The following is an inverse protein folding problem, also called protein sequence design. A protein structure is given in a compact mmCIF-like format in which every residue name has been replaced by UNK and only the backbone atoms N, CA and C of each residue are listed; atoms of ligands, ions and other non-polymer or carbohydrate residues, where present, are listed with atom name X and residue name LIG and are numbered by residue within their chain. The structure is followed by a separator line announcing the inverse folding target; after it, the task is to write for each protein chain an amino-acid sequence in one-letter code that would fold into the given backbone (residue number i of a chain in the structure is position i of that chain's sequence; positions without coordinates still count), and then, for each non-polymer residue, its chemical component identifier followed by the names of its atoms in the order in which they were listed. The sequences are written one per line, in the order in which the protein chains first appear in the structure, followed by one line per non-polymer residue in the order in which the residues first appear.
data_IF_885142936717
#
_entry.id   IF_885142936717
#
_cell.length_a   1.000
_cell.length_b   1.000
_cell.length_c   1.000
_cell.angle_alpha   90.00
_cell.angle_beta   90.00
_cell.angle_gamma   90.00
#
_symmetry.space_group_name_H-M   'P 1'
#
loop_
_entity.id
_entity.type
_entity.pdbx_description
1 polymer ?
#
# COMPACT_ATOMS: atom_id res chain seq x y z
N UNK A 1 -13.30 21.47 -36.67
CA UNK A 1 -12.57 21.76 -35.54
C UNK A 1 -13.26 23.13 -35.10
N UNK A 2 -12.80 24.63 -35.78
CA UNK A 2 -13.24 25.84 -35.26
C UNK A 2 -14.60 26.27 -35.16
N UNK A 3 -15.72 25.55 -35.09
CA UNK A 3 -16.87 25.72 -34.86
C UNK A 3 -16.63 25.14 -33.60
N UNK A 4 -16.35 23.93 -32.83
CA UNK A 4 -16.48 23.65 -31.45
C UNK A 4 -15.23 24.70 -30.89
N UNK A 5 -14.70 24.92 -31.29
CA UNK A 5 -13.26 25.90 -30.34
C UNK A 5 -14.59 27.26 -30.22
N UNK A 6 -14.98 27.61 -31.11
CA UNK A 6 -15.96 29.03 -30.75
C UNK A 6 -16.85 28.54 -29.82
N UNK A 7 -17.83 27.51 -30.36
CA UNK A 7 -18.76 27.25 -29.01
C UNK A 7 -18.26 27.17 -27.67
N UNK A 8 -17.37 26.38 -27.38
CA UNK A 8 -16.38 26.23 -26.26
C UNK A 8 -16.40 27.83 -25.26
N UNK A 9 -15.58 28.51 -26.32
CA UNK A 9 -15.18 29.99 -25.99
C UNK A 9 -16.31 30.91 -25.73
N UNK A 10 -17.75 30.19 -26.39
CA UNK A 10 -19.02 31.06 -26.61
C UNK A 10 -19.21 30.85 -24.80
N UNK A 11 -19.19 29.48 -24.50
CA UNK A 11 -20.07 28.95 -23.45
C UNK A 11 -19.04 29.45 -22.17
N UNK A 12 -17.93 29.33 -22.40
CA UNK A 12 -16.90 30.11 -20.72
C UNK A 12 -16.41 31.44 -20.94
N UNK A 13 -17.42 32.35 -22.23
CA UNK A 13 -17.41 33.32 -22.47
C UNK A 13 -15.66 34.11 -22.34
N UNK A 14 -14.97 33.21 -23.38
CA UNK A 14 -13.56 33.66 -23.58
C UNK A 14 -12.58 32.89 -22.35
N UNK A 15 -13.29 32.42 -21.61
CA UNK A 15 -12.68 32.28 -19.91
C UNK A 15 -11.84 30.79 -19.52
N UNK A 16 -11.06 30.54 -20.70
CA UNK A 16 -10.80 29.23 -20.28
C UNK A 16 -9.78 28.98 -20.45
N UNK A 17 -8.57 28.16 -19.77
CA UNK A 17 -6.76 28.55 -20.11
C UNK A 17 -6.16 27.59 -20.61
N UNK A 18 -5.35 27.32 -21.43
CA UNK A 18 -4.88 26.77 -22.56
C UNK A 18 -4.65 25.15 -22.13
N UNK A 19 -4.75 24.95 -21.22
CA UNK A 19 -5.17 23.74 -20.55
C UNK A 19 -6.52 22.90 -20.44
N UNK A 20 -7.12 23.76 -20.25
CA UNK A 20 -8.30 23.31 -20.57
C UNK A 20 -9.27 23.35 -21.41
N UNK A 21 -8.68 24.09 -22.65
CA UNK A 21 -9.45 24.06 -23.83
C UNK A 21 -8.52 22.85 -24.49
N UNK A 22 -7.43 23.06 -24.82
CA UNK A 22 -6.23 22.08 -25.71
C UNK A 22 -6.57 20.27 -24.78
N UNK A 23 -6.91 20.36 -23.39
CA UNK A 23 -8.11 19.13 -23.54
C UNK A 23 -9.02 18.41 -23.98
N UNK A 24 -10.07 19.40 -23.60
CA UNK A 24 -11.16 19.50 -24.28
C UNK A 24 -11.44 19.59 -25.79
N UNK A 25 -10.36 19.50 -27.03
CA UNK A 25 -10.12 19.55 -28.14
C UNK A 25 -8.35 18.67 -28.41
N UNK A 26 -8.78 17.27 -27.31
CA UNK A 26 -7.45 16.68 -27.63
C UNK A 26 -7.49 15.60 -28.79
N UNK A 27 -8.88 15.09 -29.00
CA UNK A 27 -9.20 14.24 -30.07
C UNK A 27 -9.39 15.03 -31.56
N UNK A 28 -9.16 16.46 -31.77
CA UNK A 28 -9.39 17.23 -33.10
C UNK A 28 -8.06 18.41 -33.24
N UNK A 29 -6.80 18.10 -32.01
CA UNK A 29 -6.22 19.27 -32.33
C UNK A 29 -5.06 18.68 -31.79
N UNK A 30 -3.96 17.86 -33.30
CA UNK A 30 -2.96 17.71 -32.87
C UNK A 30 -1.68 18.43 -32.00
N UNK A 31 -0.97 17.59 -30.82
CA UNK A 31 -0.01 18.29 -29.89
C UNK A 31 0.15 17.45 -29.12
N UNK A 32 1.77 17.63 -28.67
CA UNK A 32 2.44 17.57 -27.56
C UNK A 32 1.62 16.57 -26.60
N UNK A 33 1.05 17.83 -25.71
CA UNK A 33 0.50 17.41 -24.24
C UNK A 33 -0.87 18.89 -24.80
N UNK A 34 -1.89 18.56 -23.46
CA UNK A 34 -2.99 19.91 -23.72
C UNK A 34 -2.26 21.34 -23.57
N UNK A 35 -1.57 21.77 -22.83
CA UNK A 35 -0.96 22.85 -22.92
C UNK A 35 -0.62 23.18 -24.51
N UNK A 36 0.11 22.44 -25.08
CA UNK A 36 0.58 22.97 -26.33
C UNK A 36 -0.80 22.63 -27.43
N UNK A 37 -1.60 22.02 -26.94
CA UNK A 37 -2.80 22.41 -27.89
C UNK A 37 -3.76 23.67 -27.94
N UNK A 38 -3.80 23.86 -26.65
CA UNK A 38 -4.23 24.80 -26.22
C UNK A 38 -3.56 26.22 -26.79
N UNK A 39 -2.15 26.44 -26.44
CA UNK A 39 -1.23 26.97 -27.16
C UNK A 39 -1.28 27.22 -28.45
N UNK A 40 -1.52 26.37 -29.15
CA UNK A 40 -1.43 26.97 -30.37
C UNK A 40 -2.88 26.91 -31.31
N UNK A 41 -4.34 26.79 -30.56
CA UNK A 41 -5.27 27.46 -30.60
C UNK A 41 -5.36 28.72 -30.23
N UNK A 42 -4.95 29.30 -28.84
CA UNK A 42 -5.08 30.54 -29.00
C UNK A 42 -3.93 31.08 -30.00
N UNK A 43 -2.69 30.97 -30.40
CA UNK A 43 -2.24 31.16 -31.79
C UNK A 43 -2.52 31.52 -32.88
N UNK A 44 -3.37 30.17 -33.26
CA UNK A 44 -4.21 30.23 -34.57
C UNK A 44 -5.34 31.31 -34.70
N UNK A 45 -5.95 31.73 -33.97
CA UNK A 45 -7.22 32.72 -33.42
C UNK A 45 -6.52 33.55 -32.97
N UNK A 46 -5.71 34.00 -32.80
CA UNK A 46 -4.76 35.13 -32.04
C UNK A 46 -6.14 35.89 -31.08
N UNK A 47 -5.85 34.90 -30.58
CA UNK A 47 -6.76 35.58 -28.74
C UNK A 47 -5.50 35.19 -27.54
N UNK A 48 -5.65 36.49 -26.83
CA UNK A 48 -4.84 36.21 -25.70
C UNK A 48 -5.48 35.25 -24.33
N UNK A 49 -4.44 34.29 -23.93
CA UNK A 49 -4.95 33.81 -22.50
C UNK A 49 -5.55 34.46 -21.65
N UNK A 50 -7.04 34.04 -21.09
CA UNK A 50 -7.94 35.03 -19.88
C UNK A 50 -6.71 34.73 -18.65
N UNK A 51 -6.63 35.33 -17.99
CA UNK A 51 -6.19 35.38 -16.74
C UNK A 51 -6.45 34.71 -15.65
N UNK A 52 -7.98 34.02 -16.03
CA UNK A 52 -9.01 33.45 -15.00
C UNK A 52 -9.47 32.54 -16.16
N UNK A 53 -9.73 31.08 -15.35
CA UNK A 53 -10.06 30.09 -15.88
C UNK A 53 -11.56 30.07 -15.38
N UNK A 54 -12.88 29.61 -15.81
CA UNK A 54 -13.82 29.60 -15.50
C UNK A 54 -14.00 28.25 -15.31
N UNK A 55 -13.77 26.77 -15.98
CA UNK A 55 -13.79 25.50 -15.87
C UNK A 55 -12.47 25.15 -14.48
N UNK A 56 -11.56 25.60 -14.62
CA UNK A 56 -10.50 25.30 -13.29
C UNK A 56 -10.04 25.89 -12.74
N UNK A 57 -10.37 27.19 -12.56
CA UNK A 57 -10.48 28.33 -11.21
C UNK A 57 -9.04 28.19 -10.91
N UNK A 58 -8.10 28.45 -11.94
CA UNK A 58 -6.34 28.32 -12.24
C UNK A 58 -5.60 27.21 -11.39
N UNK A 59 -6.59 26.23 -11.38
CA UNK A 59 -5.71 25.06 -10.55
C UNK A 59 -4.56 24.69 -10.62
N UNK A 60 -4.62 24.51 -12.59
CA UNK A 60 -2.87 24.46 -12.79
C UNK A 60 -1.62 25.46 -12.33
N UNK A 61 -1.65 26.63 -11.84
CA UNK A 61 -0.98 27.25 -11.41
C UNK A 61 -0.52 27.08 -10.28
N UNK A 62 -1.20 26.43 -9.25
CA UNK A 62 -0.63 25.42 -8.24
C UNK A 62 0.75 24.42 -8.49
N UNK A 63 0.85 23.72 -9.54
CA UNK A 63 1.76 22.83 -10.03
C UNK A 63 2.88 24.10 -10.18
N UNK A 64 4.15 24.01 -9.61
CA UNK A 64 4.59 24.99 -9.43
C UNK A 64 5.79 24.56 -8.51
N UNK A 65 7.17 25.33 -8.48
CA UNK A 65 8.47 24.91 -7.89
C UNK A 65 8.25 24.89 -6.46
N UNK A 66 7.04 25.56 -5.59
CA UNK A 66 6.68 25.08 -4.64
C UNK A 66 6.05 24.21 -4.17
N UNK A 67 5.30 24.23 -5.07
CA UNK A 67 4.63 22.48 -4.79
C UNK A 67 5.66 21.17 -4.54
N UNK A 68 6.37 21.05 -5.76
CA UNK A 68 7.86 20.41 -5.85
C UNK A 68 8.84 20.12 -4.98
N UNK A 69 9.10 21.11 -4.33
CA UNK A 69 9.82 21.26 -3.49
C UNK A 69 9.26 20.96 -2.10
N UNK A 70 7.79 21.03 -1.74
CA UNK A 70 7.20 20.50 -1.09
C UNK A 70 6.91 19.16 -0.74
N UNK A 71 6.72 18.31 -2.03
CA UNK A 71 6.86 17.02 -1.96
C UNK A 71 8.13 16.24 -1.98
N UNK A 72 9.12 16.93 -2.60
CA UNK A 72 10.87 16.20 -2.28
C UNK A 72 10.95 16.56 -0.87
N UNK A 73 11.15 17.54 -0.28
CA UNK A 73 11.35 17.91 0.80
C UNK A 73 10.95 16.61 2.22
N UNK A 74 9.55 16.66 1.63
CA UNK A 74 8.33 15.92 2.62
C UNK A 74 8.98 13.76 2.17
N UNK A 75 9.60 13.24 1.22
CA UNK A 75 9.96 12.00 0.74
C UNK A 75 11.37 12.05 1.22
N UNK A 76 12.48 13.27 1.48
CA UNK A 76 13.68 13.15 2.14
C UNK A 76 13.02 13.50 3.48
N UNK A 77 12.52 14.10 4.24
CA UNK A 77 12.10 14.03 5.60
C UNK A 77 11.65 12.65 6.30
N UNK A 78 11.15 11.64 5.20
CA UNK A 78 10.65 10.52 5.67
C UNK A 78 11.31 9.38 5.66
N UNK A 79 12.73 9.62 5.14
CA UNK A 79 13.52 8.60 4.44
C UNK A 79 13.12 7.25 4.21
N UNK A 80 12.21 7.41 3.11
CA UNK A 80 11.83 5.99 2.49
C UNK A 80 12.47 5.71 1.36
N UNK A 81 12.74 4.23 1.13
CA UNK A 81 13.55 3.79 0.03
C UNK A 81 12.17 3.25 -1.17
N UNK A 82 12.35 3.54 -2.32
CA UNK A 82 10.86 3.00 -3.20
C UNK A 82 11.64 3.44 -4.47
N UNK A 83 10.86 2.52 -5.69
CA UNK A 83 11.09 2.61 -6.57
C UNK A 83 10.05 2.90 -7.29
N UNK A 84 8.68 2.69 -7.34
CA UNK A 84 7.36 2.80 -7.75
C UNK A 84 6.83 3.58 -6.78
N UNK A 85 5.85 4.61 -7.71
CA UNK A 85 4.83 5.64 -7.05
C UNK A 85 3.77 6.18 -7.85
N UNK A 86 2.33 5.91 -7.07
CA UNK A 86 1.34 7.08 -7.69
C UNK A 86 0.77 8.47 -7.26
N UNK A 87 0.85 8.66 -7.90
CA UNK A 87 -0.05 10.85 -7.55
C UNK A 87 -1.49 10.55 -7.02
N UNK A 88 -1.62 11.04 -6.70
CA UNK A 88 -3.34 11.24 -6.36
C UNK A 88 -3.45 12.22 -5.60
N UNK A 89 -4.57 13.30 -6.20
CA UNK A 89 -4.91 14.99 -6.24
C UNK A 89 -6.05 15.04 -5.73
N UNK A 90 -6.55 15.73 -4.85
CA UNK A 90 -7.95 16.29 -4.21
C UNK A 90 -8.15 17.92 -4.78
N UNK A 91 -9.21 18.02 -5.49
CA UNK A 91 -9.51 19.09 -6.13
C UNK A 91 -11.15 19.28 -5.59
N UNK A 92 -11.52 20.58 -5.47
CA UNK A 92 -12.77 20.93 -5.49
C UNK A 92 -13.70 20.31 -6.21
N UNK A 93 -15.09 20.00 -5.70
CA UNK A 93 -16.00 18.80 -6.34
C UNK A 93 -16.71 20.06 -7.21
N UNK A 94 -16.69 21.31 -7.12
CA UNK A 94 -16.89 22.70 -8.26
C UNK A 94 -16.03 22.55 -9.38
N UNK A 95 -15.09 22.33 -9.39
CA UNK A 95 -14.22 22.44 -10.53
C UNK A 95 -14.35 20.65 -11.51
N UNK A 96 -14.49 19.76 -10.64
CA UNK A 96 -14.35 18.23 -11.09
C UNK A 96 -16.34 18.49 -11.89
N UNK A 97 -17.44 19.39 -11.25
CA UNK A 97 -18.64 19.22 -11.70
C UNK A 97 -18.61 20.35 -13.28
N UNK A 98 -18.01 21.45 -13.19
CA UNK A 98 -17.89 22.09 -14.16
C UNK A 98 -17.00 21.87 -15.34
N UNK A 99 -15.92 21.06 -15.23
CA UNK A 99 -15.25 20.13 -16.70
C UNK A 99 -16.15 18.95 -16.53
N UNK A 100 -17.27 18.08 -15.80
CA UNK A 100 -17.79 17.19 -16.23
C UNK A 100 -19.21 17.67 -17.18
N UNK A 101 -19.75 19.17 -17.12
CA UNK A 101 -20.47 19.61 -17.39
C UNK A 101 -20.32 20.29 -18.78
N UNK A 102 -19.18 20.58 -18.55
CA UNK A 102 -18.67 21.25 -20.59
C UNK A 102 -18.25 20.30 -20.66
N UNK A 103 -17.94 18.99 -20.23
CA UNK A 103 -17.68 17.70 -21.15
C UNK A 103 -18.93 17.20 -21.82
N UNK A 104 -19.92 17.64 -21.32
CA UNK A 104 -21.13 16.65 -21.50
C UNK A 104 -21.95 17.67 -22.36
N UNK A 105 -22.24 18.64 -21.95
CA UNK A 105 -22.89 19.70 -23.32
C UNK A 105 -22.09 19.53 -24.64
N UNK A 106 -21.16 19.20 -24.68
CA UNK A 106 -20.61 19.31 -26.47
C UNK A 106 -20.31 17.77 -26.42
N UNK A 107 -21.09 17.15 -26.00
CA UNK A 107 -20.45 15.18 -26.16
C UNK A 107 -18.96 14.94 -25.91
N UNK A 108 -18.14 15.66 -25.11
CA UNK A 108 -16.13 15.13 -24.82
C UNK A 108 -16.34 14.00 -24.54
N UNK A 109 -15.67 12.64 -24.79
CA UNK A 109 -15.11 12.07 -24.47
C UNK A 109 -13.43 12.60 -24.79
N UNK A 110 -12.95 12.78 -23.39
CA UNK A 110 -11.79 13.87 -22.71
C UNK A 110 -11.09 13.09 -21.33
N UNK A 111 -10.09 13.46 -21.67
CA UNK A 111 -9.31 12.67 -19.95
C UNK A 111 -9.82 13.87 -19.48
N UNK A 112 -10.39 13.65 -18.35
CA UNK A 112 -10.79 14.25 -16.47
C UNK A 112 -9.47 14.89 -16.37
N UNK A 113 -9.79 16.01 -15.78
CA UNK A 113 -9.14 17.44 -15.16
C UNK A 113 -7.77 17.00 -14.19
N UNK A 114 -8.50 15.65 -13.40
CA UNK A 114 -7.82 14.81 -12.18
C UNK A 114 -6.91 14.31 -12.58
N UNK A 115 -7.55 13.50 -13.93
CA UNK A 115 -6.19 12.83 -14.38
C UNK A 115 -4.88 13.70 -15.27
N UNK A 116 -5.20 14.74 -15.45
CA UNK A 116 -4.57 15.60 -16.25
C UNK A 116 -3.58 16.22 -15.25
N UNK A 117 -4.24 16.68 -14.30
CA UNK A 117 -3.09 17.01 -12.54
C UNK A 117 -2.31 16.57 -12.20
N UNK A 118 -2.85 14.65 -12.04
CA UNK A 118 -2.00 13.82 -11.56
C UNK A 118 -0.80 13.38 -12.93
N UNK A 119 -1.25 13.39 -14.30
CA UNK A 119 -0.16 12.96 -15.04
C UNK A 119 0.80 14.48 -15.28
N UNK A 120 0.78 15.78 -15.03
CA UNK A 120 1.70 16.54 -14.84
C UNK A 120 2.55 16.31 -13.83
N UNK A 121 1.86 15.99 -12.37
CA UNK A 121 2.94 16.03 -11.26
C UNK A 121 3.55 14.82 -11.17
N UNK A 122 3.36 14.02 -11.96
CA UNK A 122 3.96 12.11 -11.63
C UNK A 122 5.08 12.06 -12.82
N UNK A 123 4.71 12.50 -14.23
CA UNK A 123 6.22 12.98 -14.94
C UNK A 123 6.90 13.80 -14.54
N UNK A 124 6.90 14.79 -13.87
CA UNK A 124 8.03 15.63 -12.94
C UNK A 124 8.51 15.03 -12.29
N UNK A 125 8.28 13.92 -11.22
CA UNK A 125 8.81 13.50 -9.77
C UNK A 125 9.56 12.16 -10.86
N UNK A 126 8.84 11.71 -11.57
CA UNK A 126 9.56 10.28 -12.67
C UNK A 126 11.32 10.85 -13.29
N UNK A 127 10.56 12.19 -13.90
CA UNK A 127 12.33 13.04 -14.63
C UNK A 127 13.17 13.31 -13.28
N UNK A 128 12.66 13.97 -12.15
CA UNK A 128 13.32 14.25 -11.23
C UNK A 128 14.26 13.23 -10.25
N UNK A 129 13.01 12.54 -9.96
CA UNK A 129 13.86 11.07 -9.39
C UNK A 129 14.27 9.88 -9.84
N UNK A 130 13.72 9.91 -10.87
CA UNK A 130 14.39 8.21 -11.69
C UNK A 130 13.31 7.22 -11.41
N UNK A 131 12.14 7.31 -11.35
CA UNK A 131 11.43 6.91 -10.60
C UNK A 131 10.04 6.19 -11.42
N UNK A 132 9.38 4.78 -11.21
CA UNK A 132 8.74 4.62 -11.85
C UNK A 132 7.29 5.04 -11.69
N UNK A 133 6.13 5.48 -12.17
CA UNK A 133 4.63 5.75 -11.60
C UNK A 133 3.90 4.22 -12.26
N UNK A 134 3.61 3.69 -10.87
CA UNK A 134 3.05 2.30 -10.90
C UNK A 134 1.37 2.47 -10.46
N UNK A 135 0.68 1.54 -11.15
CA UNK A 135 -0.78 2.09 -10.99
C UNK A 135 -1.53 1.08 -9.55
N UNK A 136 -0.72 -0.35 -9.92
CA UNK A 136 -1.50 -1.59 -9.02
C UNK A 136 -0.45 -1.68 -8.04
N UNK A 137 0.85 -1.57 -7.48
CA UNK A 137 1.50 -2.09 -6.87
C UNK A 137 2.93 -1.64 -6.23
N UNK A 138 2.31 -0.05 -6.49
CA UNK A 138 3.32 1.22 -6.15
C UNK A 138 4.00 1.21 -4.75
N UNK A 139 4.90 1.28 -4.41
CA UNK A 139 5.88 1.29 -3.38
C UNK A 139 5.30 2.72 -2.14
N UNK A 140 4.98 3.66 -3.11
CA UNK A 140 4.54 5.01 -1.81
C UNK A 140 3.46 5.66 -3.22
N UNK A 141 2.33 6.23 -2.23
CA UNK A 141 1.59 7.30 -2.87
C UNK A 141 1.76 8.73 -2.70
N UNK A 142 1.72 9.17 -3.44
CA UNK A 142 1.89 11.27 -3.15
C UNK A 142 0.69 11.48 -3.46
N UNK A 143 -0.14 11.91 -2.30
CA UNK A 143 -1.63 12.77 -2.08
C UNK A 143 -1.33 13.86 -2.00
N UNK A 144 -1.94 14.82 -3.00
CA UNK A 144 -1.60 16.16 -3.14
C UNK A 144 -2.75 16.90 -3.12
N UNK A 145 -3.41 17.68 -2.21
CA UNK A 145 -4.78 18.49 -1.89
C UNK A 145 -4.23 20.16 -2.17
N UNK A 146 -4.83 20.15 -3.39
CA UNK A 146 -4.46 21.57 -4.29
C UNK A 146 -6.17 22.35 -4.23
N UNK A 147 -6.93 22.11 -3.33
CA UNK A 147 -8.32 22.63 -2.91
C UNK A 147 -8.22 24.21 -2.64
N UNK A 148 -7.32 24.44 -1.58
CA UNK A 148 -6.48 25.41 -0.81
C UNK A 148 -5.35 25.34 -0.94
N UNK A 149 -3.99 25.60 -0.37
CA UNK A 149 -2.98 26.43 -0.55
C UNK A 149 -2.40 24.57 -0.61
N UNK A 150 -1.67 24.04 -1.43
CA UNK A 150 -1.38 22.77 -1.93
C UNK A 150 -1.10 21.96 -0.78
N UNK A 151 -1.05 21.50 0.04
CA UNK A 151 -0.96 20.21 0.71
C UNK A 151 -0.16 18.80 0.44
N UNK A 152 0.85 18.28 0.88
CA UNK A 152 1.51 17.33 0.86
C UNK A 152 1.22 16.42 1.75
N UNK A 153 0.83 14.81 1.03
CA UNK A 153 0.79 13.69 2.19
C UNK A 153 1.17 12.71 1.73
N UNK A 154 2.56 11.72 1.84
CA UNK A 154 2.93 10.45 1.81
C UNK A 154 2.47 9.17 2.20
N UNK A 155 1.98 8.34 1.70
CA UNK A 155 1.90 7.08 2.16
C UNK A 155 2.13 6.27 1.68
N UNK A 156 2.79 5.62 2.65
CA UNK A 156 4.21 4.39 2.37
C UNK A 156 3.20 3.08 2.58
N UNK A 157 3.47 2.51 1.01
CA UNK A 157 2.25 1.04 1.40
C UNK A 157 3.45 -0.43 2.02
N UNK A 158 2.67 -1.41 2.36
CA UNK A 158 2.86 -2.66 3.38
C UNK A 158 3.85 -2.89 2.32
N UNK A 159 4.86 -3.47 2.91
CA UNK A 159 5.31 -4.59 2.16
C UNK A 159 4.80 -6.31 3.32
N UNK A 160 4.93 -7.12 2.00
CA UNK A 160 4.42 -8.52 2.57
C UNK A 160 5.55 -9.49 2.10
N UNK A 161 5.62 -10.34 3.50
CA UNK A 161 6.87 -11.44 3.38
C UNK A 161 6.01 -12.77 3.69
N UNK A 162 5.98 -14.02 2.75
CA UNK A 162 5.64 -15.14 3.21
C UNK A 162 6.30 -15.74 3.00
N UNK A 163 6.13 -17.12 4.27
CA UNK A 163 6.75 -18.11 4.21
C UNK A 163 6.09 -19.55 4.92
N UNK A 164 6.86 -20.31 5.54
CA UNK A 164 6.64 -21.53 6.26
C UNK A 164 7.32 -21.28 8.27
N UNK A 165 6.50 -21.58 8.91
CA UNK A 165 7.17 -21.95 10.29
C UNK A 165 6.98 -23.17 10.63
N UNK A 166 7.91 -23.73 12.14
CA UNK A 166 7.69 -24.66 12.92
C UNK A 166 7.80 -23.83 14.27
N UNK A 167 7.21 -24.45 14.99
CA UNK A 167 7.03 -24.31 16.54
C UNK A 167 7.37 -25.70 17.45
N UNK A 168 8.59 -25.89 17.91
CA UNK A 168 9.49 -26.87 18.60
C UNK A 168 9.46 -26.50 20.02
N UNK A 169 8.45 -25.96 20.50
CA UNK A 169 8.46 -26.13 21.86
C UNK A 169 6.63 -25.53 22.34
N UNK A 170 5.99 -25.82 23.10
CA UNK A 170 5.16 -25.56 24.00
C UNK A 170 4.84 -24.60 24.99
N UNK A 171 3.50 -23.50 25.01
CA UNK A 171 3.80 -22.86 25.84
C UNK A 171 3.78 -21.02 24.88
N UNK A 172 4.70 -21.24 24.30
CA UNK A 172 4.21 -19.93 22.99
C UNK A 172 3.06 -20.04 22.71
N UNK A 173 2.75 -18.86 22.03
CA UNK A 173 1.46 -18.49 20.95
C UNK A 173 1.76 -18.17 19.92
N UNK A 174 1.08 -18.63 18.79
CA UNK A 174 1.07 -18.29 17.47
C UNK A 174 1.79 -16.70 17.54
N UNK A 175 0.44 -15.62 18.15
CA UNK A 175 0.84 -14.22 18.01
C UNK A 175 0.98 -13.49 19.41
N UNK A 176 1.04 -12.34 19.63
CA UNK A 176 1.54 -11.58 20.82
C UNK A 176 -0.61 -11.65 21.61
N UNK A 177 -0.33 -12.20 22.98
CA UNK A 177 -1.58 -12.00 23.37
C UNK A 177 -1.03 -10.45 24.43
N UNK A 178 -2.00 -9.99 24.28
CA UNK A 178 -2.26 -8.62 25.66
C UNK A 178 -2.49 -9.26 26.59
N UNK A 179 -1.87 -8.72 27.64
CA UNK A 179 -2.57 -8.60 29.24
C UNK A 179 -3.84 -8.55 29.32
N UNK A 180 -4.14 -9.60 29.97
CA UNK A 180 -5.80 -9.64 30.23
C UNK A 180 -6.22 -8.26 31.31
N UNK A 181 -5.36 -8.25 32.06
CA UNK A 181 -5.84 -6.70 32.87
C UNK A 181 -5.93 -5.71 32.53
N UNK A 182 -4.66 -5.52 31.83
CA UNK A 182 -3.85 -3.68 31.28
C UNK A 182 -4.12 -3.84 29.72
N UNK A 183 -4.64 -4.31 29.26
CA UNK A 183 -5.26 -4.86 27.87
C UNK A 183 -3.94 -4.31 26.67
N UNK A 184 -2.52 -4.41 27.44
CA UNK A 184 -1.48 -4.14 26.45
C UNK A 184 -0.80 -3.16 27.04
N UNK A 185 -1.16 -2.27 28.08
CA UNK A 185 -0.96 -0.95 28.78
C UNK A 185 0.38 -1.27 29.61
N UNK A 186 0.90 -2.61 30.04
CA UNK A 186 1.54 -2.47 30.91
C UNK A 186 1.20 -2.38 32.68
N UNK A 187 1.01 -3.43 33.48
CA UNK A 187 1.04 -3.64 34.86
C UNK A 187 2.02 -4.37 35.51
N UNK A 188 1.91 -4.41 36.86
CA UNK A 188 2.95 -5.06 37.62
C UNK A 188 2.85 -6.92 38.06
N UNK A 189 1.09 -6.91 37.41
CA UNK A 189 0.77 -8.21 37.06
C UNK A 189 1.44 -8.86 35.42
N UNK A 190 1.63 -8.55 34.78
CA UNK A 190 2.61 -8.29 33.43
C UNK A 190 3.89 -7.78 33.58
N UNK A 191 4.27 -7.82 34.71
CA UNK A 191 5.89 -6.99 34.79
C UNK A 191 5.88 -5.85 33.81
N UNK A 192 4.96 -5.13 33.90
CA UNK A 192 4.92 -4.00 32.90
C UNK A 192 5.03 -4.50 31.43
N UNK A 193 5.33 -5.58 30.78
CA UNK A 193 5.39 -5.95 29.34
C UNK A 193 4.25 -5.76 28.85
N UNK A 194 3.24 -5.53 29.27
CA UNK A 194 1.70 -5.51 28.48
C UNK A 194 1.37 -7.09 27.93
N UNK A 195 2.30 -8.23 28.52
CA UNK A 195 1.72 -9.08 27.06
C UNK A 195 1.07 -10.35 28.42
N UNK A 196 0.40 -11.44 28.03
CA UNK A 196 0.30 -12.52 28.86
C UNK A 196 1.35 -13.61 28.48
N UNK A 197 1.59 -13.77 27.67
CA UNK A 197 3.47 -14.46 27.38
C UNK A 197 4.30 -13.51 26.83
N UNK A 198 5.57 -14.12 27.37
CA UNK A 198 6.87 -13.15 27.20
C UNK A 198 7.10 -13.00 25.55
N UNK A 199 6.64 -14.25 24.62
CA UNK A 199 7.33 -14.10 23.25
C UNK A 199 6.14 -14.95 22.31
N UNK A 200 5.90 -14.97 21.04
CA UNK A 200 5.20 -15.48 20.30
C UNK A 200 6.04 -15.98 19.32
N UNK A 201 5.38 -16.57 18.14
CA UNK A 201 5.76 -17.15 17.06
C UNK A 201 6.08 -15.91 16.05
N UNK A 202 5.10 -15.05 16.28
CA UNK A 202 4.71 -13.52 15.54
C UNK A 202 5.81 -12.80 16.18
N UNK A 203 6.72 -12.71 17.49
CA UNK A 203 6.95 -11.56 17.50
C UNK A 203 9.00 -12.05 17.43
N UNK A 204 8.84 -13.96 17.43
CA UNK A 204 10.60 -13.94 17.45
C UNK A 204 10.77 -13.77 15.67
N UNK A 205 9.51 -13.53 14.56
CA UNK A 205 9.90 -13.63 13.19
C UNK A 205 9.74 -12.29 13.18
N UNK A 206 8.99 -11.44 13.60
CA UNK A 206 8.74 -10.08 13.30
C UNK A 206 9.83 -8.93 13.37
N UNK A 207 10.11 -9.21 15.38
CA UNK A 207 11.03 -8.02 15.51
C UNK A 207 12.47 -8.11 14.81
N UNK A 208 12.98 -8.98 14.09
CA UNK A 208 14.51 -8.62 13.25
C UNK A 208 14.26 -8.26 11.85
N UNK A 209 12.74 -8.48 11.30
CA UNK A 209 12.09 -7.81 10.02
C UNK A 209 12.14 -6.56 10.21
N UNK A 210 11.33 -6.08 11.65
CA UNK A 210 11.07 -4.45 11.75
C UNK A 210 12.21 -3.77 11.88
N UNK A 211 13.03 -4.51 12.28
CA UNK A 211 14.88 -3.97 12.46
C UNK A 211 15.27 -3.48 11.07
N UNK A 212 15.36 -4.93 10.13
CA UNK A 212 15.85 -4.73 9.05
C UNK A 212 15.20 -3.82 8.15
N UNK A 213 14.05 -3.65 8.22
CA UNK A 213 12.96 -2.72 6.99
C UNK A 213 12.85 -1.46 7.61
N UNK A 214 13.17 -0.83 9.11
CA UNK A 214 12.63 0.06 9.71
C UNK A 214 11.15 0.59 9.42
N UNK A 215 10.45 -0.69 10.04
CA UNK A 215 8.73 -0.71 9.64
C UNK A 215 8.24 -0.26 11.11
N UNK A 216 7.19 0.31 10.88
CA UNK A 216 6.32 0.66 11.90
C UNK A 216 6.15 -0.40 13.06
N UNK A 217 5.23 -1.17 12.39
CA UNK A 217 4.75 -2.41 13.16
C UNK A 217 4.08 -3.78 12.09
N UNK A 218 4.57 -4.87 12.08
CA UNK A 218 4.40 -6.14 11.84
C UNK A 218 2.60 -6.57 12.27
N UNK A 219 2.48 -7.34 10.95
CA UNK A 219 1.15 -7.95 11.18
C UNK A 219 1.00 -9.78 10.55
N UNK A 220 1.21 -10.61 11.80
CA UNK A 220 1.22 -11.68 11.13
C UNK A 220 0.13 -12.15 10.83
N UNK A 221 -0.39 -12.99 9.84
CA UNK A 221 -1.39 -13.65 8.66
C UNK A 221 -1.20 -15.32 8.65
N UNK A 222 -1.68 -15.76 9.60
CA UNK A 222 -1.39 -17.61 9.98
C UNK A 222 -2.07 -18.55 8.86
N UNK A 223 -1.67 -18.99 8.19
CA UNK A 223 -3.12 -20.50 7.78
C UNK A 223 -3.04 -20.96 8.90
N UNK A 224 -4.63 -20.89 9.52
CA UNK A 224 -4.82 -20.99 10.20
C UNK A 224 -4.05 -21.13 11.84
N UNK A 225 -4.01 -21.76 12.75
CA UNK A 225 -3.94 -21.79 14.60
C UNK A 225 -3.83 -22.80 14.86
N UNK A 226 -2.89 -23.27 15.94
CA UNK A 226 -2.59 -23.99 16.68
C UNK A 226 -2.57 -23.15 18.20
N UNK A 227 -2.88 -24.40 18.81
CA UNK A 227 -3.03 -24.20 20.00
C UNK A 227 -1.43 -24.02 20.96
N UNK A 228 -1.88 -23.23 22.63
CA UNK A 228 -0.64 -23.08 22.67
C UNK A 228 0.34 -24.04 23.32
N UNK A 229 -0.42 -25.24 23.72
CA UNK A 229 0.49 -26.44 23.98
C UNK A 229 0.63 -27.42 23.37
N UNK A 230 0.83 -27.58 21.69
CA UNK A 230 0.70 -28.03 20.82
C UNK A 230 1.99 -27.62 19.84
N UNK A 231 2.87 -28.87 19.60
CA UNK A 231 4.10 -28.32 18.43
C UNK A 231 3.29 -27.92 17.19
N UNK A 232 4.01 -27.37 16.66
CA UNK A 232 3.84 -27.17 14.53
C UNK A 232 4.90 -27.83 13.67
N UNK A 233 4.96 -29.21 13.94
CA UNK A 233 6.00 -29.86 12.74
C UNK A 233 5.61 -30.29 11.51
N UNK A 234 6.36 -30.85 11.13
CA UNK A 234 7.08 -31.20 9.16
C UNK A 234 6.62 -29.95 8.53
N UNK A 235 6.08 -30.22 7.36
CA UNK A 235 6.73 -29.15 6.71
C UNK A 235 6.04 -27.53 6.75
N UNK A 236 6.16 -27.61 8.44
CA UNK A 236 5.67 -26.33 8.38
C UNK A 236 4.65 -25.47 7.93
N UNK A 237 3.77 -24.32 8.76
CA UNK A 237 2.46 -23.85 9.08
C UNK A 237 2.71 -22.39 7.82
N UNK A 238 2.32 -22.24 6.58
CA UNK A 238 2.45 -21.01 5.72
C UNK A 238 2.24 -19.85 6.49
N UNK A 239 2.14 -18.62 6.20
CA UNK A 239 2.29 -17.39 6.76
C UNK A 239 2.50 -16.32 6.02
N UNK A 240 1.97 -15.06 5.90
CA UNK A 240 2.58 -13.95 5.44
C UNK A 240 2.49 -12.81 6.73
N UNK A 241 3.70 -12.22 6.51
CA UNK A 241 3.93 -11.19 7.59
C UNK A 241 3.69 -9.91 6.48
N UNK A 242 2.77 -8.75 6.93
CA UNK A 242 2.25 -7.47 6.79
C UNK A 242 3.44 -6.31 7.38
N UNK A 243 4.65 -5.89 6.60
CA UNK A 243 5.34 -4.89 7.26
C UNK A 243 4.37 -3.39 7.12
N UNK A 244 4.19 -2.78 8.12
CA UNK A 244 3.51 -1.67 7.93
C UNK A 244 4.74 -0.33 7.93
N UNK A 245 4.82 0.35 6.55
CA UNK A 245 5.51 1.51 6.57
C UNK A 245 6.54 1.17 6.67
N UNK A 246 7.38 0.18 5.60
CA UNK A 246 9.09 0.16 6.01
C UNK A 246 9.59 1.36 5.29
N UNK A 247 10.36 1.27 5.99
CA UNK A 247 11.41 2.57 5.49
C UNK A 247 12.72 1.94 4.50
N UNK A 248 13.27 0.62 4.79
CA UNK A 248 14.02 0.05 4.03
C UNK A 248 13.01 -1.21 3.10
N UNK A 249 13.45 -1.62 1.68
CA UNK A 249 12.37 -2.91 0.82
C UNK A 249 13.23 -3.55 0.55
N UNK A 250 14.44 -3.12 0.08
CA UNK A 250 15.73 -3.87 0.06
C UNK A 250 16.28 -4.84 0.76
N UNK A 251 15.81 -5.59 1.23
CA UNK A 251 16.14 -6.27 1.89
C UNK A 251 16.46 -8.15 1.71
N UNK A 252 18.14 -8.52 2.15
CA UNK A 252 18.06 -10.11 1.84
C UNK A 252 17.17 -10.87 2.55
N UNK A 253 16.53 -11.71 2.43
CA UNK A 253 15.62 -12.44 3.10
C UNK A 253 16.18 -14.27 3.51
N UNK A 254 16.78 -14.41 2.34
CA UNK A 254 17.84 -15.52 2.88
C UNK A 254 18.96 -15.07 3.96
N UNK A 255 19.61 -14.13 3.99
CA UNK A 255 20.79 -13.83 5.26
C UNK A 255 19.80 -13.72 6.37
N UNK A 256 18.41 -12.77 6.86
CA UNK A 256 17.40 -12.73 7.48
C UNK A 256 16.69 -13.77 7.62
N UNK A 257 16.60 -15.10 6.98
CA UNK A 257 16.12 -16.37 7.60
C UNK A 257 16.97 -17.58 8.33
N UNK A 258 18.08 -16.52 7.70
CA UNK A 258 19.45 -17.75 8.69
C UNK A 258 19.60 -17.02 10.13
N UNK A 259 19.67 -15.45 10.08
CA UNK A 259 19.59 -14.67 11.29
C UNK A 259 19.08 -15.43 12.42
N UNK A 260 17.57 -15.41 11.93
CA UNK A 260 16.11 -15.08 12.43
C UNK A 260 15.92 -16.41 12.81
N UNK A 261 16.51 -17.90 12.61
CA UNK A 261 16.45 -19.12 12.97
C UNK A 261 17.63 -19.76 13.95
N UNK A 262 19.00 -18.63 13.67
CA UNK A 262 19.91 -18.77 14.65
C UNK A 262 19.33 -18.09 16.43
N UNK A 263 18.94 -17.29 15.88
CA UNK A 263 18.42 -16.27 17.11
C UNK A 263 17.00 -17.31 17.83
N UNK A 264 16.48 -17.85 17.14
CA UNK A 264 14.75 -18.95 17.59
C UNK A 264 15.34 -20.02 17.63
N UNK A 265 16.68 -20.20 17.51
CA UNK A 265 16.79 -21.99 17.59
C UNK A 265 16.45 -23.10 18.87
N UNK A 266 16.10 -24.19 18.69
CA UNK A 266 15.06 -24.58 19.58
C UNK A 266 13.90 -24.45 20.08
N UNK A 267 13.29 -22.91 19.63
CA UNK A 267 12.03 -22.21 19.74
C UNK A 267 10.79 -22.50 18.50
N UNK A 268 11.68 -21.89 17.60
CA UNK A 268 11.07 -21.66 16.20
C UNK A 268 12.21 -21.76 15.19
N UNK A 269 11.51 -22.52 13.96
CA UNK A 269 12.43 -22.14 12.71
C UNK A 269 11.17 -21.60 11.75
N UNK A 270 11.69 -20.84 10.36
CA UNK A 270 11.42 -19.99 10.00
C UNK A 270 11.85 -20.44 8.06
N UNK A 271 10.79 -20.80 7.16
CA UNK A 271 11.45 -21.53 5.88
C UNK A 271 11.30 -20.96 4.99
N UNK A 272 11.91 -20.52 3.26
CA UNK A 272 11.34 -20.08 2.40
C UNK A 272 10.50 -18.42 2.21
N UNK A 273 11.57 -17.95 3.22
CA UNK A 273 10.75 -16.54 3.36
C UNK A 273 11.33 -15.43 1.82
N UNK A 274 10.08 -14.98 1.40
CA UNK A 274 9.87 -14.56 -0.16
C UNK A 274 9.21 -13.38 -0.32
N UNK A 275 9.44 -12.13 -0.96
CA UNK A 275 8.50 -11.16 -0.93
C UNK A 275 7.03 -11.84 -1.56
N UNK A 276 6.05 -11.18 -1.05
CA UNK A 276 4.74 -11.88 -1.85
C UNK A 276 3.78 -10.37 -2.01
N UNK A 277 2.56 -10.62 -2.80
CA UNK A 277 1.31 -10.03 -3.04
C UNK A 277 0.44 -10.00 -1.75
N UNK A 278 0.11 -8.71 -1.46
CA UNK A 278 -1.32 -8.22 -1.06
C UNK A 278 -2.08 -9.48 -0.40
N UNK A 279 -2.32 -10.06 -1.68
CA UNK A 279 -3.74 -11.03 -1.64
C UNK A 279 -3.20 -11.96 -1.51
N UNK A 280 -1.81 -12.81 -1.41
CA UNK A 280 -1.52 -13.97 -0.92
C UNK A 280 -1.86 -14.16 0.68
N UNK A 281 -1.87 -13.06 1.82
CA UNK A 281 -2.82 -13.48 3.35
C UNK A 281 -3.98 -13.94 2.72
N UNK A 282 -4.92 -13.45 1.93
CA UNK A 282 -6.38 -14.22 1.77
C UNK A 282 -6.01 -15.82 1.09
N UNK A 283 -4.80 -16.06 0.32
CA UNK A 283 -4.97 -17.57 -0.47
C UNK A 283 -4.94 -18.18 1.06
N UNK A 284 -3.89 -17.82 1.10
CA UNK A 284 -3.62 -18.59 2.83
C UNK A 284 -4.43 -19.30 3.36
N UNK A 285 -5.27 -18.15 3.55
CA UNK A 285 -6.39 -18.50 4.42
C UNK A 285 -7.27 -19.34 4.09
N UNK A 286 -7.91 -19.50 2.57
CA UNK A 286 -8.74 -20.35 2.06
C UNK A 286 -7.88 -21.51 1.99
N UNK A 287 -7.02 -21.38 1.41
CA UNK A 287 -5.98 -23.26 1.14
C UNK A 287 -6.00 -23.34 2.66
N UNK A 288 -5.99 -23.13 3.71
CA UNK A 288 -6.08 -23.15 4.77
C UNK A 288 -7.22 -24.51 5.48
N UNK A 289 -8.58 -24.11 4.78
CA UNK A 289 -9.75 -25.06 4.95
C UNK A 289 -9.59 -26.04 4.77
N UNK A 290 -8.66 -26.50 3.47
CA UNK A 290 -8.82 -27.76 2.70
C UNK A 290 -7.92 -28.59 2.99
N UNK A 291 -6.62 -27.73 4.15
CA UNK A 291 -5.54 -28.83 4.07
C UNK A 291 -5.69 -29.71 5.17
N UNK A 292 -4.89 -30.65 5.20
CA UNK A 292 -5.29 -32.27 5.65
C UNK A 292 -4.26 -31.70 7.37
N UNK A 293 -4.51 -31.94 8.14
CA UNK A 293 -3.69 -32.24 9.41
C UNK A 293 -3.81 -33.65 10.39
N UNK A 294 -2.44 -33.93 10.72
CA UNK A 294 -1.99 -34.67 11.61
C UNK A 294 -1.77 -34.84 12.74
N UNK A 295 -2.32 -34.99 13.75
CA UNK A 295 -2.13 -35.10 15.05
C UNK A 295 -1.60 -36.67 16.01
N UNK A 296 -0.23 -36.04 16.69
CA UNK A 296 0.14 -37.03 17.16
C UNK A 296 0.42 -36.94 18.51
N UNK A 297 -0.60 -37.32 19.40
CA UNK A 297 -0.68 -37.73 20.81
C UNK A 297 -0.15 -38.71 21.74
N UNK A 298 0.81 -38.28 22.63
CA UNK A 298 1.73 -39.34 23.57
C UNK A 298 0.33 -39.45 25.00
N UNK A 299 -0.14 -40.75 25.07
CA UNK A 299 -0.96 -40.99 26.55
C UNK A 299 -0.52 -41.53 27.20
N UNK A 300 -0.50 -40.94 28.50
CA UNK A 300 -0.16 -42.25 29.33
C UNK A 300 -1.22 -42.99 30.33
N UNK A 301 -1.44 -43.73 30.86
CA UNK A 301 -2.30 -44.68 31.02
C UNK A 301 -1.93 -45.06 32.59
N UNK A 302 -2.54 -44.26 33.60
CA UNK A 302 -2.00 -45.10 34.90
C UNK A 302 -2.89 -46.40 35.34
N UNK A 303 -4.01 -47.17 33.97
CA UNK A 303 -4.04 -48.44 34.56
C UNK A 303 -4.03 -49.45 33.52
N UNK A 304 -3.47 -50.87 33.74
CA UNK A 304 -3.49 -51.68 32.17
C UNK A 304 -5.08 -51.07 31.33
N UNK A 305 -4.41 -50.88 29.85
CA UNK A 305 -5.63 -50.91 29.06
C UNK A 305 -5.63 -51.84 28.47
N UNK A 306 -7.52 -51.91 27.88
CA UNK A 306 -7.57 -53.12 27.01
C UNK A 306 -7.48 -52.58 25.19
N UNK A 307 -6.37 -53.75 24.71
CA UNK A 307 -6.11 -53.31 23.06
C UNK A 307 -6.73 -53.14 22.46
N UNK A 308 -8.04 -54.15 22.64
CA UNK A 308 -9.05 -54.30 21.79
C UNK A 308 -10.26 -53.10 21.52
N UNK A 309 -10.35 -52.85 22.62
CA UNK A 309 -10.83 -51.01 23.02
C UNK A 309 -10.25 -50.25 22.35
N UNK A 310 -8.59 -50.11 22.38
CA UNK A 310 -8.23 -49.04 21.61
C UNK A 310 -8.14 -49.38 19.89
N UNK A 311 -7.50 -49.83 19.83
CA UNK A 311 -7.82 -50.45 18.67
C UNK A 311 -9.42 -50.36 18.07
N UNK A 312 -10.25 -50.27 18.55
CA UNK A 312 -11.68 -49.56 18.19
C UNK A 312 -11.96 -47.98 17.94
N UNK A 313 -10.81 -47.49 18.27
CA UNK A 313 -10.71 -46.24 17.91
C UNK A 313 -10.07 -45.57 16.74
N UNK A 314 -9.58 -46.69 16.00
CA UNK A 314 -9.05 -46.65 14.77
C UNK A 314 -10.53 -46.29 13.60
N UNK A 315 -11.45 -45.67 13.70
CA UNK A 315 -12.29 -45.41 12.49
C UNK A 315 -12.02 -43.85 11.80
#
# INVERSE_FOLDING_TARGET
MYDLVKKILKETNGQICKHCLGRKLSHIVEGRDNINRGEKIFEDLEIPEPENCVVCGNIFDKINDDLFKKIYDKIDFLNVEFDTFLVGSRIDKQIKTWDDELSEKFDLDVEPIKKELNRIIGREIENTLEKEVEFEKQDIVINVDLRNEPKVRIQINPLFIEGKYNKLVRGIPQTKWPCGKCKGKGCEECNFTGKQYRESVEELLSEPILEATNGWQAKFHGAGREDIDVLMLGSGRPFVLEIKEPKIRKINLDALEEKINKMTEGKTSYHNLKFCERNRKAEIKVSSSDAYKIYKALVKCDKPYDKDKLASLNN
#
